data_IF_557638555802
#
_entry.id   IF_557638555802
#
_cell.length_a   1.000
_cell.length_b   1.000
_cell.length_c   1.000
_cell.angle_alpha   90.00
_cell.angle_beta   90.00
_cell.angle_gamma   90.00
#
_symmetry.space_group_name_H-M   'P 1'
#
loop_
_entity.id
_entity.type
_entity.pdbx_description
1 polymer ?
#
# COMPACT_ATOMS: atom_id res chain seq x y z
N UNK A 1 -32.33 31.97 0.08
CA UNK A 1 -31.64 30.85 -0.11
C UNK A 1 -30.26 30.49 -0.55
N UNK A 2 -29.44 30.81 0.01
CA UNK A 2 -27.78 30.06 -0.67
C UNK A 2 -28.42 28.93 -1.16
N UNK A 3 -27.60 28.80 -2.00
CA UNK A 3 -27.67 27.82 -3.28
C UNK A 3 -26.89 26.55 -2.78
N UNK A 4 -27.08 25.27 -1.94
CA UNK A 4 -26.01 24.75 -1.37
C UNK A 4 -24.97 24.03 -2.36
N UNK A 5 -24.96 24.14 -3.79
CA UNK A 5 -24.34 24.18 -4.92
C UNK A 5 -23.39 24.84 -5.00
N UNK A 6 -23.63 26.10 -5.10
CA UNK A 6 -22.36 27.51 -4.87
C UNK A 6 -21.89 27.31 -3.70
N UNK A 7 -22.57 27.18 -2.51
CA UNK A 7 -21.74 26.66 -1.29
C UNK A 7 -20.36 25.83 -1.34
N UNK A 8 -20.82 24.63 -2.26
CA UNK A 8 -19.79 23.44 -2.34
C UNK A 8 -19.12 24.02 -3.50
N UNK A 9 -19.12 24.64 -4.49
CA UNK A 9 -18.46 24.93 -5.41
C UNK A 9 -17.20 26.25 -4.98
N UNK A 10 -17.97 26.69 -3.72
CA UNK A 10 -16.37 27.87 -3.27
C UNK A 10 -15.66 27.09 -2.10
N UNK A 11 -16.46 25.99 -1.53
CA UNK A 11 -15.34 25.41 -0.70
C UNK A 11 -14.21 24.28 -1.67
N UNK A 12 -14.32 24.25 -2.70
CA UNK A 12 -13.65 23.34 -3.44
C UNK A 12 -13.34 21.49 -2.93
N UNK A 13 -11.94 21.44 -2.46
CA UNK A 13 -11.42 20.26 -2.25
C UNK A 13 -11.76 20.28 -0.65
N UNK A 14 -12.55 19.83 0.26
CA UNK A 14 -12.76 19.87 1.52
C UNK A 14 -11.91 18.50 2.34
N UNK A 15 -11.50 17.87 1.29
CA UNK A 15 -10.80 16.23 2.05
C UNK A 15 -9.47 16.27 1.92
N UNK A 16 -8.92 15.51 1.59
CA UNK A 16 -7.53 15.60 1.43
C UNK A 16 -6.58 16.34 0.66
N UNK A 17 -5.60 16.74 0.74
CA UNK A 17 -5.01 17.87 -0.40
C UNK A 17 -3.81 16.68 -1.21
N UNK A 18 -3.95 15.77 -0.26
CA UNK A 18 -2.71 14.72 -1.42
C UNK A 18 -2.94 14.10 -2.64
N UNK A 19 -2.19 14.08 -3.38
CA UNK A 19 -0.43 13.81 -2.84
C UNK A 19 0.08 15.30 -3.02
N UNK A 20 -0.89 16.36 -3.28
CA UNK A 20 -0.43 18.03 -3.04
C UNK A 20 0.23 18.47 -1.64
N UNK A 21 -0.43 17.67 -0.81
CA UNK A 21 0.02 18.24 0.21
C UNK A 21 0.47 16.93 1.04
N UNK A 22 0.86 17.21 2.63
CA UNK A 22 1.40 16.31 3.48
C UNK A 22 0.50 15.14 3.96
N UNK A 23 0.68 14.06 4.16
CA UNK A 23 -0.15 12.83 4.72
C UNK A 23 -0.56 13.02 5.86
N UNK A 24 -2.03 13.34 6.28
CA UNK A 24 -2.45 13.67 7.56
C UNK A 24 -2.71 12.41 8.26
N UNK A 25 -2.46 12.37 9.63
CA UNK A 25 -2.49 11.50 10.41
C UNK A 25 -2.29 10.13 10.09
N UNK A 26 -0.82 9.81 10.03
CA UNK A 26 -0.21 8.54 10.07
C UNK A 26 0.16 8.07 11.77
N UNK A 27 0.19 7.02 11.61
CA UNK A 27 0.81 6.19 12.94
C UNK A 27 2.28 6.31 12.23
N UNK A 28 3.25 6.91 13.55
CA UNK A 28 4.44 7.51 13.22
C UNK A 28 5.25 5.78 12.76
N UNK A 29 4.92 4.90 13.69
CA UNK A 29 5.78 3.30 12.92
C UNK A 29 5.37 2.60 11.64
N UNK A 30 4.26 3.82 11.02
CA UNK A 30 4.08 3.19 9.63
C UNK A 30 5.06 3.58 8.62
N UNK A 31 6.13 4.51 8.78
CA UNK A 31 6.61 5.49 8.53
C UNK A 31 8.03 4.65 8.40
N UNK A 32 9.22 4.98 7.28
CA UNK A 32 10.67 4.31 7.29
C UNK A 32 11.08 4.67 8.61
N UNK A 33 11.82 4.30 9.45
CA UNK A 33 12.59 4.78 10.56
C UNK A 33 14.14 4.93 10.22
N UNK A 34 14.18 6.17 10.82
CA UNK A 34 15.64 6.55 11.01
C UNK A 34 16.69 6.47 11.75
N UNK A 35 18.10 5.88 11.72
CA UNK A 35 18.81 6.03 12.64
C UNK A 35 18.93 7.29 13.71
N UNK A 36 18.87 7.24 14.98
CA UNK A 36 19.19 8.51 15.79
C UNK A 36 20.08 8.23 16.88
N UNK A 37 20.92 7.24 17.13
CA UNK A 37 21.79 6.64 18.06
C UNK A 37 22.49 5.06 17.30
N UNK A 38 24.03 5.03 17.73
CA UNK A 38 24.52 3.70 17.77
C UNK A 38 23.52 2.52 19.11
N UNK A 39 23.82 1.61 19.18
CA UNK A 39 23.48 0.56 19.59
C UNK A 39 22.56 -0.64 18.74
N UNK A 40 23.08 -1.56 19.51
CA UNK A 40 22.55 -3.10 19.26
C UNK A 40 21.30 -3.14 19.49
N UNK A 41 20.58 -3.30 18.07
CA UNK A 41 18.72 -3.76 17.75
C UNK A 41 18.68 -5.18 17.85
N UNK A 42 17.69 -5.88 18.71
CA UNK A 42 17.65 -6.98 18.25
C UNK A 42 15.75 -6.93 18.14
N UNK A 43 16.23 -7.24 16.16
CA UNK A 43 14.53 -7.14 15.82
C UNK A 43 14.17 -8.38 15.22
N UNK A 44 12.94 -8.43 15.50
CA UNK A 44 12.07 -10.30 15.74
C UNK A 44 12.46 -10.51 14.01
N UNK A 45 11.89 -9.58 13.34
CA UNK A 45 11.80 -9.97 12.01
C UNK A 45 13.10 -9.75 10.72
N UNK A 46 14.36 -9.46 11.63
CA UNK A 46 15.74 -9.18 11.01
C UNK A 46 15.64 -7.91 9.64
N UNK A 47 14.42 -6.90 10.25
CA UNK A 47 14.63 -6.01 8.71
C UNK A 47 15.72 -4.49 9.86
N UNK A 48 16.43 -4.58 10.42
CA UNK A 48 17.39 -3.58 10.89
C UNK A 48 18.70 -4.24 10.71
N UNK A 49 19.37 -3.32 9.69
CA UNK A 49 20.69 -3.06 9.35
C UNK A 49 21.57 -2.13 10.12
N UNK A 50 22.84 -2.12 9.27
CA UNK A 50 23.70 -1.48 10.07
C UNK A 50 23.14 0.18 10.42
N UNK A 51 22.51 1.24 9.18
CA UNK A 51 22.55 2.36 9.31
C UNK A 51 20.79 2.08 8.85
N UNK A 52 20.06 1.42 8.36
CA UNK A 52 18.82 1.56 8.15
C UNK A 52 17.94 0.50 8.20
N UNK A 53 16.64 0.76 8.01
CA UNK A 53 15.57 -0.45 8.52
C UNK A 53 15.23 -1.08 6.81
N UNK A 54 15.41 -2.14 6.55
CA UNK A 54 14.99 -2.52 5.62
C UNK A 54 12.67 -2.96 5.45
N UNK A 55 12.28 -1.43 5.23
CA UNK A 55 10.80 -2.15 5.02
C UNK A 55 10.12 -3.11 4.45
N UNK A 56 10.65 -3.72 3.08
CA UNK A 56 9.72 -4.90 3.01
C UNK A 56 10.07 -6.28 4.36
N UNK A 57 10.93 -6.37 4.89
CA UNK A 57 10.91 -7.12 5.89
C UNK A 57 10.52 -6.44 7.50
N UNK A 58 10.09 -5.27 7.48
CA UNK A 58 9.96 -4.32 8.80
C UNK A 58 8.69 -4.89 9.38
N UNK A 59 8.20 -5.23 10.33
CA UNK A 59 6.57 -5.22 10.95
C UNK A 59 6.22 -4.16 11.74
N UNK A 60 6.96 -3.35 11.59
CA UNK A 60 6.21 -1.88 12.13
C UNK A 60 6.49 -1.99 13.77
N UNK A 61 7.22 -2.90 15.00
CA UNK A 61 6.92 -3.40 15.73
C UNK A 61 7.52 -2.40 17.00
N UNK A 62 8.07 -1.68 16.55
CA UNK A 62 8.89 -0.23 17.10
C UNK A 62 10.00 -1.20 18.35
N UNK A 63 10.66 -2.02 18.15
CA UNK A 63 11.45 -2.26 19.03
C UNK A 63 12.61 -1.96 19.04
N UNK A 64 12.88 -1.55 18.14
CA UNK A 64 14.30 -0.74 17.14
C UNK A 64 14.16 0.64 17.53
N UNK A 65 13.58 1.52 18.77
CA UNK A 65 13.46 2.31 19.32
C UNK A 65 14.34 1.81 20.67
N UNK A 66 15.40 2.98 21.32
CA UNK A 66 15.41 4.69 20.56
C UNK A 66 16.78 4.33 19.91
N UNK A 67 17.52 3.56 19.50
CA UNK A 67 17.99 3.52 18.20
C UNK A 67 17.40 4.09 17.10
N UNK A 68 16.16 3.89 16.52
CA UNK A 68 15.67 4.43 15.49
C UNK A 68 14.44 5.07 15.94
N UNK A 69 14.12 6.11 15.06
CA UNK A 69 13.11 6.74 14.83
C UNK A 69 12.00 7.00 13.85
N UNK A 70 10.64 7.28 13.74
CA UNK A 70 10.08 7.26 12.76
C UNK A 70 10.48 8.09 12.08
N UNK A 71 10.34 8.78 10.60
CA UNK A 71 11.03 9.78 9.80
C UNK A 71 9.61 10.98 9.61
N UNK A 72 8.32 10.05 9.40
CA UNK A 72 7.13 11.05 8.68
C UNK A 72 6.61 10.97 7.56
N UNK A 73 7.39 10.38 6.71
CA UNK A 73 7.23 10.20 5.47
C UNK A 73 6.41 8.64 4.79
N UNK A 74 5.76 8.98 4.20
CA UNK A 74 4.66 7.55 4.12
C UNK A 74 4.60 7.04 2.44
N UNK A 75 5.86 8.03 1.80
CA UNK A 75 6.25 7.58 0.44
C UNK A 75 7.50 6.97 0.38
N UNK A 76 6.78 5.39 0.67
CA UNK A 76 7.88 4.26 0.92
C UNK A 76 8.09 3.08 0.21
N UNK A 77 6.68 2.62 -1.05
CA UNK A 77 6.44 2.09 -1.89
C UNK A 77 7.77 2.38 -3.15
N UNK A 78 7.65 1.41 -3.50
CA UNK A 78 8.82 0.85 -4.30
C UNK A 78 8.29 0.49 -5.46
N UNK A 79 8.61 0.64 -6.87
CA UNK A 79 7.82 0.48 -8.19
C UNK A 79 9.31 0.05 -8.73
N UNK A 80 8.89 -1.22 -9.29
CA UNK A 80 9.72 -1.40 -10.75
C UNK A 80 9.49 -1.15 -11.72
N UNK A 81 7.80 -1.02 -11.86
CA UNK A 81 7.79 -0.56 -13.09
C UNK A 81 5.91 0.69 -12.61
N UNK A 82 5.92 1.39 -13.99
CA UNK A 82 4.54 2.45 -13.53
C UNK A 82 4.11 2.19 -15.04
N UNK A 83 2.70 2.40 -15.40
CA UNK A 83 2.74 2.22 -16.31
C UNK A 83 1.11 3.69 -16.53
N UNK A 84 1.93 4.43 -17.65
CA UNK A 84 0.90 5.50 -17.96
C UNK A 84 -0.50 5.58 -18.55
N UNK A 85 -0.85 4.19 -19.30
CA UNK A 85 -1.74 4.04 -20.10
C UNK A 85 -3.07 4.04 -19.04
N UNK A 86 -3.09 3.86 -17.99
CA UNK A 86 -3.89 3.53 -16.19
C UNK A 86 -4.42 5.50 -16.26
N UNK A 87 -3.71 6.22 -16.52
CA UNK A 87 -4.12 8.15 -16.31
C UNK A 87 -5.42 8.32 -15.59
N UNK A 88 -6.22 8.06 -16.80
CA UNK A 88 -7.52 8.34 -16.46
C UNK A 88 -8.35 7.82 -15.70
N UNK A 89 -8.17 6.56 -15.53
CA UNK A 89 -8.93 5.38 -14.54
C UNK A 89 -8.09 4.41 -13.97
N UNK A 90 -8.05 3.46 -13.27
CA UNK A 90 -7.41 2.40 -12.23
C UNK A 90 -8.51 2.10 -11.77
N UNK A 91 -8.59 1.00 -12.31
CA UNK A 91 -9.51 -0.05 -11.31
C UNK A 91 -8.47 -1.14 -10.98
N UNK A 92 -8.81 -1.51 -8.96
CA UNK A 92 -8.06 -2.11 -8.33
C UNK A 92 -8.79 -3.64 -8.26
N UNK A 93 -8.22 -4.55 -8.09
CA UNK A 93 -9.35 -6.03 -7.55
C UNK A 93 -8.34 -5.99 -6.50
N UNK A 94 -8.92 -6.33 -5.04
CA UNK A 94 -7.83 -7.10 -4.01
C UNK A 94 -8.24 -8.21 -3.42
N UNK A 95 -7.53 -8.58 -3.23
CA UNK A 95 -7.30 -10.25 -3.22
C UNK A 95 -6.55 -10.65 -1.89
N UNK A 96 -7.19 -10.86 -0.93
CA UNK A 96 -6.47 -11.55 0.68
C UNK A 96 -6.06 -12.99 0.36
N UNK A 97 -4.79 -13.52 0.23
CA UNK A 97 -3.87 -14.32 0.47
C UNK A 97 -3.70 -15.36 1.70
N UNK A 98 -4.36 -14.41 2.91
CA UNK A 98 -3.87 -15.13 3.77
C UNK A 98 -3.15 -14.01 5.30
N UNK A 99 -3.90 -13.00 5.19
CA UNK A 99 -3.90 -11.08 6.06
C UNK A 99 -4.42 -11.96 7.51
N UNK A 100 -3.78 -11.11 8.35
CA UNK A 100 -4.64 -10.88 9.91
C UNK A 100 -6.00 -9.94 9.54
N UNK A 101 -6.02 -9.97 8.58
CA UNK A 101 -7.28 -8.73 8.30
C UNK A 101 -6.55 -7.36 8.00
N UNK A 102 -5.49 -6.60 9.07
CA UNK A 102 -5.20 -5.71 9.56
C UNK A 102 -4.69 -4.33 8.21
N UNK A 103 -4.14 -5.37 6.98
CA UNK A 103 -3.89 -4.82 5.18
C UNK A 103 -4.97 -4.36 4.94
N UNK A 104 -5.94 -5.71 4.93
CA UNK A 104 -6.79 -5.32 4.53
C UNK A 104 -7.87 -4.54 5.03
N UNK A 105 -8.05 -4.36 6.29
CA UNK A 105 -8.47 -2.43 6.73
C UNK A 105 -8.06 -1.60 5.76
N UNK A 106 -6.81 -1.36 5.76
CA UNK A 106 -6.13 -0.28 5.34
C UNK A 106 -6.48 -0.01 3.95
N UNK A 107 -6.80 -1.09 3.00
CA UNK A 107 -7.04 -1.35 1.73
C UNK A 107 -8.25 -0.72 1.53
N UNK A 108 -9.35 -1.24 2.45
CA UNK A 108 -10.62 -0.67 2.27
C UNK A 108 -10.95 0.76 3.35
N UNK A 109 -9.94 0.94 3.85
CA UNK A 109 -9.93 2.35 4.73
C UNK A 109 -9.95 3.36 3.55
N UNK A 110 -9.37 3.20 2.43
CA UNK A 110 -9.25 4.17 1.14
C UNK A 110 -10.76 4.93 0.59
N UNK A 111 -11.96 3.78 0.98
CA UNK A 111 -13.02 4.35 0.23
C UNK A 111 -13.79 5.17 1.30
N UNK A 112 -13.31 5.46 2.70
CA UNK A 112 -13.59 6.87 3.28
C UNK A 112 -13.29 8.10 2.65
N UNK A 113 -14.49 8.61 2.60
CA UNK A 113 -14.60 9.90 2.02
C UNK A 113 -13.83 10.78 2.38
N UNK A 114 -12.47 10.63 3.40
CA UNK A 114 -11.21 11.44 3.45
C UNK A 114 -10.00 11.09 2.88
N UNK A 115 -10.37 9.75 2.13
CA UNK A 115 -8.94 9.74 1.19
C UNK A 115 -9.08 10.36 -0.40
N UNK A 116 -10.31 9.98 -0.54
CA UNK A 116 -11.08 10.77 -1.74
C UNK A 116 -9.90 10.00 -2.86
N UNK A 117 -10.10 8.94 -2.67
CA UNK A 117 -9.72 7.91 -3.87
C UNK A 117 -10.24 8.37 -5.25
N UNK A 118 -11.28 8.37 -5.50
CA UNK A 118 -11.97 8.26 -6.45
C UNK A 118 -11.66 9.31 -7.42
N UNK A 119 -11.68 10.66 -6.48
CA UNK A 119 -11.34 11.96 -6.98
C UNK A 119 -9.95 11.80 -8.17
N UNK A 120 -9.26 11.12 -7.60
CA UNK A 120 -7.59 10.53 -8.26
C UNK A 120 -7.63 9.62 -9.31
N UNK A 121 -9.25 9.35 -9.75
CA UNK A 121 -9.78 8.16 -10.60
C UNK A 121 -9.02 6.64 -10.21
N UNK A 122 -8.87 6.72 -8.97
CA UNK A 122 -9.09 5.08 -8.17
C UNK A 122 -10.14 4.46 -7.98
N UNK A 123 -10.49 3.10 -8.80
CA UNK A 123 -11.39 2.62 -8.32
C UNK A 123 -11.26 1.47 -7.87
N UNK A 124 -12.21 0.71 -7.09
CA UNK A 124 -12.54 -0.92 -6.31
C UNK A 124 -13.31 -1.08 -7.53
N UNK A 125 -12.92 -2.26 -8.40
CA UNK A 125 -13.95 -3.35 -9.07
C UNK A 125 -14.00 -4.75 -8.47
N UNK A 126 -15.26 -5.54 -8.55
CA UNK A 126 -15.91 -6.81 -7.94
C UNK A 126 -15.06 -7.92 -8.69
N UNK A 127 -14.50 -7.81 -9.99
CA UNK A 127 -14.05 -8.65 -10.65
C UNK A 127 -12.23 -8.54 -11.38
N UNK A 128 -11.71 -9.64 -11.27
CA UNK A 128 -10.33 -9.42 -11.78
C UNK A 128 -10.21 -9.11 -13.59
N UNK A 129 -11.38 -9.36 -14.16
CA UNK A 129 -11.43 -9.19 -15.46
C UNK A 129 -11.57 -8.02 -16.06
N UNK A 130 -12.23 -7.20 -14.49
CA UNK A 130 -12.36 -5.16 -14.96
C UNK A 130 -11.24 -4.54 -14.25
N UNK A 131 -10.32 -5.30 -13.54
CA UNK A 131 -8.85 -5.03 -12.71
C UNK A 131 -7.50 -4.45 -13.93
N UNK A 132 -7.30 -3.09 -13.78
CA UNK A 132 -5.97 -2.61 -13.97
C UNK A 132 -4.51 -3.36 -13.04
N UNK A 133 -5.04 -3.18 -12.06
CA UNK A 133 -4.28 -3.81 -11.18
C UNK A 133 -4.86 -4.43 -10.10
N UNK A 134 -3.88 -5.94 -9.32
CA UNK A 134 -4.10 -6.53 -8.47
C UNK A 134 -3.66 -6.29 -7.02
N UNK A 135 -4.24 -5.60 -5.94
CA UNK A 135 -3.69 -5.74 -4.72
C UNK A 135 -3.39 -7.19 -4.26
N UNK A 136 -2.27 -7.69 -3.47
CA UNK A 136 -2.47 -8.51 -2.77
C UNK A 136 -2.01 -8.47 -1.62
N UNK A 137 -3.02 -8.61 -0.54
CA UNK A 137 -2.73 -8.89 0.84
C UNK A 137 -2.08 -10.22 1.32
N UNK A 138 -1.60 -10.04 2.51
CA UNK A 138 -1.30 -11.29 3.49
C UNK A 138 -0.27 -12.54 2.98
N UNK A 139 0.29 -13.19 3.72
CA UNK A 139 0.93 -14.67 3.06
C UNK A 139 0.14 -15.18 2.33
N UNK A 140 1.04 -16.20 1.29
CA UNK A 140 0.72 -17.15 0.12
C UNK A 140 0.17 -18.31 1.21
N UNK A 141 -1.06 -18.46 1.82
CA UNK A 141 -1.58 -19.38 2.06
C UNK A 141 -1.81 -20.48 0.54
N UNK A 142 -1.38 -21.77 1.31
CA UNK A 142 -1.20 -22.75 0.18
C UNK A 142 -2.96 -22.84 -0.63
N UNK A 143 -3.83 -22.89 0.15
CA UNK A 143 -5.01 -23.29 -0.80
C UNK A 143 -5.29 -21.92 -1.07
N UNK A 144 -4.58 -20.58 -0.90
CA UNK A 144 -4.88 -19.07 -1.72
C UNK A 144 -4.13 -19.34 -3.18
N UNK A 145 -3.06 -20.03 -3.39
CA UNK A 145 -2.19 -20.01 -4.06
C UNK A 145 -2.87 -20.46 -5.81
N UNK A 146 -3.58 -21.12 -5.77
CA UNK A 146 -3.82 -21.57 -7.15
C UNK A 146 -5.51 -20.35 -7.58
N UNK A 147 -6.16 -19.68 -6.49
CA UNK A 147 -6.84 -18.64 -6.34
C UNK A 147 -6.04 -17.38 -6.94
N UNK A 148 -5.04 -17.02 -6.36
CA UNK A 148 -4.39 -16.09 -7.17
C UNK A 148 -3.62 -16.12 -8.49
N UNK A 149 -3.72 -17.23 -8.50
CA UNK A 149 -2.89 -17.15 -10.35
C UNK A 149 -4.28 -17.23 -11.32
N UNK A 150 -5.09 -17.73 -10.63
CA UNK A 150 -6.56 -17.76 -11.77
C UNK A 150 -6.99 -16.33 -11.49
N UNK A 151 -6.88 -15.23 -10.37
CA UNK A 151 -7.48 -13.92 -10.12
C UNK A 151 -6.05 -13.67 -11.58
N UNK A 152 -4.84 -13.38 -11.54
CA UNK A 152 -3.74 -13.12 -12.18
C UNK A 152 -4.00 -12.86 -13.46
N UNK A 153 -4.27 -14.32 -13.65
CA UNK A 153 -4.52 -14.55 -15.44
C UNK A 153 -5.76 -14.15 -16.31
N UNK A 154 -7.02 -13.98 -15.03
CA UNK A 154 -8.09 -13.34 -15.72
C UNK A 154 -7.90 -11.72 -15.77
N UNK A 155 -6.84 -11.14 -15.13
CA UNK A 155 -7.17 -10.09 -15.73
C UNK A 155 -6.52 -9.91 -17.21
N UNK A 156 -6.80 -8.36 -17.37
CA UNK A 156 -6.68 -8.39 -19.22
C UNK A 156 -4.96 -7.17 -19.09
N UNK A 157 -4.33 -7.61 -20.53
CA UNK A 157 -3.13 -6.77 -20.41
C UNK A 157 -3.78 -5.52 -21.08
N UNK A 158 -2.72 -4.27 -20.30
CA UNK A 158 -1.74 -4.67 -19.36
C UNK A 158 -1.61 -4.38 -17.78
N UNK A 159 -1.56 -5.38 -17.07
CA UNK A 159 -1.98 -5.38 -15.84
C UNK A 159 -0.66 -5.13 -14.62
N UNK A 160 -0.88 -4.67 -13.52
CA UNK A 160 0.28 -4.70 -12.72
C UNK A 160 -0.17 -5.15 -11.25
N UNK A 161 0.79 -5.69 -10.48
CA UNK A 161 0.74 -6.41 -9.24
C UNK A 161 1.43 -5.98 -8.50
N UNK A 162 0.18 -5.70 -7.06
CA UNK A 162 0.91 -4.55 -5.66
C UNK A 162 0.34 -5.48 -5.35
N UNK A 163 1.75 -6.09 -4.78
CA UNK A 163 1.99 -6.55 -2.68
C UNK A 163 2.02 -5.71 -1.90
N UNK A 164 0.46 -5.65 -0.63
CA UNK A 164 0.80 -4.48 -0.01
C UNK A 164 0.95 -5.34 1.45
N UNK A 165 1.82 -4.60 2.21
CA UNK A 165 2.04 -5.11 3.40
C UNK A 165 3.07 -6.42 3.47
N UNK A 166 3.97 -6.31 4.61
CA UNK A 166 4.89 -6.59 4.63
C UNK A 166 5.34 -8.66 4.46
N UNK A 167 3.89 -9.00 5.11
CA UNK A 167 3.21 -10.07 4.62
C UNK A 167 3.43 -11.08 3.15
N UNK A 168 2.45 -10.05 2.42
CA UNK A 168 2.85 -10.53 1.43
C UNK A 168 4.04 -10.27 0.26
N UNK A 169 5.00 -9.07 0.94
CA UNK A 169 6.21 -9.07 0.25
C UNK A 169 7.49 -10.04 0.81
N UNK A 170 7.67 -10.20 1.82
CA UNK A 170 8.53 -11.33 2.48
C UNK A 170 7.90 -12.44 2.86
N UNK A 171 6.99 -12.67 3.16
CA UNK A 171 6.50 -13.26 4.53
C UNK A 171 6.08 -12.81 5.58
N UNK A 172 7.04 -12.06 5.77
CA UNK A 172 6.84 -11.27 7.27
C UNK A 172 7.47 -12.37 8.32
N UNK A 173 6.76 -12.44 9.19
CA UNK A 173 7.49 -14.05 10.48
C UNK A 173 6.16 -14.94 10.49
N UNK A 174 5.19 -15.14 9.43
CA UNK A 174 4.20 -16.06 9.78
C UNK A 174 4.52 -16.71 8.68
N UNK A 175 4.40 -16.13 7.89
CA UNK A 175 4.14 -17.19 5.89
C UNK A 175 5.02 -17.35 4.69
N UNK A 176 4.82 -17.30 4.05
CA UNK A 176 5.09 -17.07 2.78
C UNK A 176 5.13 -16.12 1.88
N UNK A 177 6.18 -15.03 0.95
CA UNK A 177 5.90 -13.92 0.41
C UNK A 177 5.15 -14.61 -1.08
N UNK A 178 4.28 -13.52 -1.82
CA UNK A 178 3.36 -13.66 -2.28
C UNK A 178 4.26 -13.45 -4.02
N UNK A 179 5.73 -13.41 -3.89
CA UNK A 179 6.66 -12.27 -4.98
C UNK A 179 6.81 -13.81 -5.25
N UNK A 180 6.76 -15.15 -4.72
CA UNK A 180 7.51 -16.18 -5.59
C UNK A 180 6.35 -16.90 -6.45
N UNK A 181 4.78 -16.39 -6.41
CA UNK A 181 4.06 -17.00 -7.35
C UNK A 181 3.67 -16.23 -8.11
N UNK A 182 3.74 -14.84 -8.16
CA UNK A 182 3.20 -14.12 -9.62
C UNK A 182 4.30 -13.04 -9.65
N UNK A 183 4.58 -12.32 -10.38
CA UNK A 183 5.13 -11.26 -10.64
C UNK A 183 4.48 -10.06 -10.63
N UNK A 184 5.30 -9.33 -9.33
CA UNK A 184 4.82 -8.27 -8.40
C UNK A 184 5.88 -7.03 -9.20
N UNK A 185 4.68 -6.05 -9.66
CA UNK A 185 5.28 -4.69 -9.66
C UNK A 185 5.47 -3.54 -8.61
N UNK A 186 4.67 -3.42 -7.97
CA UNK A 186 4.68 -2.14 -6.84
C UNK A 186 4.89 -3.20 -5.22
N UNK A 187 5.76 -2.70 -4.33
CA UNK A 187 6.22 -3.47 -3.01
C UNK A 187 5.33 -1.94 -2.53
N UNK A 188 4.42 -2.24 -1.51
CA UNK A 188 4.24 -1.28 -0.35
C UNK A 188 4.33 -1.96 0.43
N UNK A 189 5.22 -1.54 1.50
CA UNK A 189 5.60 -1.93 2.82
C UNK A 189 4.75 -1.29 3.96
N UNK A 190 4.92 -2.07 5.18
CA UNK A 190 4.77 -1.64 6.04
C UNK A 190 3.17 -2.68 6.65
N UNK A 191 3.06 -2.68 7.99
CA UNK A 191 2.37 -3.95 9.14
C UNK A 191 1.45 -3.24 9.93
N UNK A 192 0.57 -2.79 9.21
CA UNK A 192 -0.06 -2.64 8.24
C UNK A 192 0.33 -1.52 7.36
N UNK A 193 0.37 -1.17 6.32
CA UNK A 193 0.84 0.40 5.16
C UNK A 193 -0.22 1.36 5.63
N UNK A 194 -0.10 2.39 5.96
CA UNK A 194 -0.85 3.05 5.99
C UNK A 194 -2.08 3.76 4.52
N UNK A 195 -2.99 4.04 4.58
CA UNK A 195 -4.08 4.03 3.40
C UNK A 195 -2.93 5.03 2.96
N UNK A 196 -2.98 6.04 3.14
CA UNK A 196 -1.55 7.34 2.38
C UNK A 196 -0.51 6.84 1.74
N UNK A 197 -0.01 5.67 2.70
CA UNK A 197 0.98 4.85 1.73
C UNK A 197 0.65 4.09 0.61
N UNK A 198 -0.53 3.09 0.47
CA UNK A 198 -1.34 2.35 -0.49
C UNK A 198 -1.61 3.60 -1.60
N UNK A 199 -2.36 4.57 -1.38
CA UNK A 199 -2.43 5.58 -1.89
C UNK A 199 -1.51 6.41 -2.98
N UNK A 200 -0.34 6.35 -2.04
CA UNK A 200 1.22 7.12 -3.40
C UNK A 200 1.62 5.77 -4.19
N UNK A 201 0.93 4.70 -3.75
CA UNK A 201 1.70 3.48 -3.88
C UNK A 201 1.11 3.23 -5.71
N UNK A 202 -0.36 3.58 -5.74
CA UNK A 202 -1.51 3.32 -6.74
C UNK A 202 -1.07 4.62 -7.73
N UNK A 203 -1.03 5.85 -7.09
CA UNK A 203 -0.78 6.73 -7.63
C UNK A 203 0.38 7.36 -8.72
N UNK A 204 1.68 6.20 -7.85
CA UNK A 204 3.09 6.35 -8.58
C UNK A 204 2.63 5.11 -9.82
N UNK A 205 2.03 3.88 -9.36
CA UNK A 205 1.84 2.90 -10.27
C UNK A 205 1.07 3.23 -11.90
N UNK A 206 0.11 3.75 -11.45
CA UNK A 206 -0.43 4.12 -12.42
C UNK A 206 0.24 5.32 -13.55
N UNK A 207 1.32 5.70 -13.15
CA UNK A 207 2.19 6.35 -14.17
C UNK A 207 1.98 7.87 -13.41
N UNK A 208 1.62 8.39 -12.37
CA UNK A 208 1.77 9.85 -11.53
C UNK A 208 0.64 10.63 -12.51
N UNK A 209 0.87 12.12 -11.88
CA UNK A 209 0.02 13.04 -12.38
C UNK A 209 0.58 13.12 -13.81
#
# INVERSE_FOLDING_TARGET
MKSWILSGLRKGIVTTRFPDGDAESVSAWSTKPVRKMEGRVECPADAVEADSVNMERCISCGRCAPQFEPAGDVRIALLSESNRTFRQSFHIYLIDTGSCGACNTEVHALSNPVYDFNRLGIFFTSTPRHADALIVVGVLAERMHDVLIAAYDAMPEPKLVIAAGTCAISGGIIGRPVTGAVRVDVLVPGCPPSPFTILDALIKARGGR
#
